data_IF_458107621744
#
_entry.id   IF_458107621744
#
_cell.length_a   1.000
_cell.length_b   1.000
_cell.length_c   1.000
_cell.angle_alpha   90.00
_cell.angle_beta   90.00
_cell.angle_gamma   90.00
#
_symmetry.space_group_name_H-M   'P 1'
#
loop_
_entity.id
_entity.type
_entity.pdbx_description
1 polymer ?
#
# COMPACT_ATOMS: atom_id res chain seq x y z
N UNK A 1 -4.03 -35.52 -64.27
CA UNK A 1 -3.38 -34.51 -64.04
C UNK A 1 -2.98 -35.17 -62.68
N UNK A 2 -2.07 -36.00 -62.44
CA UNK A 2 -1.79 -35.89 -60.53
C UNK A 2 -1.03 -35.13 -60.25
N UNK A 3 -1.61 -34.16 -58.97
CA UNK A 3 -0.43 -33.51 -58.33
C UNK A 3 0.65 -33.75 -57.64
N UNK A 4 1.81 -33.50 -58.18
CA UNK A 4 2.90 -34.19 -57.22
C UNK A 4 2.72 -33.18 -56.39
N UNK A 5 2.78 -34.07 -54.86
CA UNK A 5 2.80 -33.31 -52.98
C UNK A 5 4.26 -33.57 -53.36
N UNK A 6 5.11 -32.43 -53.19
CA UNK A 6 6.13 -32.19 -52.81
C UNK A 6 6.55 -32.62 -51.61
N UNK A 7 7.18 -33.90 -51.34
CA UNK A 7 7.96 -34.28 -49.83
C UNK A 7 8.76 -33.17 -49.62
N UNK A 8 9.06 -32.13 -48.67
CA UNK A 8 9.91 -31.47 -48.27
C UNK A 8 10.37 -32.90 -47.32
N UNK A 9 11.23 -33.10 -47.44
CA UNK A 9 11.96 -34.18 -47.12
C UNK A 9 12.89 -33.27 -45.64
N UNK A 10 12.39 -33.85 -44.72
CA UNK A 10 13.00 -33.49 -43.29
C UNK A 10 14.68 -33.60 -43.41
N UNK A 11 15.54 -32.95 -43.58
CA UNK A 11 16.79 -32.46 -43.35
C UNK A 11 17.02 -33.40 -41.91
N UNK A 12 17.17 -34.56 -41.36
CA UNK A 12 17.69 -34.98 -40.57
C UNK A 12 19.30 -34.63 -40.47
N UNK A 13 19.64 -33.73 -40.17
CA UNK A 13 21.16 -33.25 -39.63
C UNK A 13 21.79 -33.78 -38.96
N UNK A 14 23.33 -34.47 -39.21
CA UNK A 14 23.86 -34.90 -38.76
C UNK A 14 24.58 -35.05 -37.19
N UNK A 15 23.91 -33.71 -36.88
CA UNK A 15 24.28 -32.64 -35.31
C UNK A 15 23.73 -34.00 -34.31
N UNK A 16 25.10 -34.12 -33.56
CA UNK A 16 24.19 -34.68 -32.38
C UNK A 16 25.64 -34.12 -30.91
N UNK A 17 25.25 -34.04 -30.02
CA UNK A 17 25.62 -33.48 -28.97
C UNK A 17 26.27 -34.43 -27.84
N UNK A 18 27.00 -34.27 -26.77
CA UNK A 18 27.03 -34.76 -25.25
C UNK A 18 28.26 -34.10 -24.94
N UNK A 19 28.13 -34.56 -23.43
CA UNK A 19 28.96 -34.03 -22.23
C UNK A 19 29.71 -35.06 -21.71
N UNK A 20 30.78 -34.89 -21.12
CA UNK A 20 31.11 -35.84 -20.26
C UNK A 20 30.07 -36.54 -18.94
N UNK A 21 29.10 -35.41 -18.25
CA UNK A 21 28.34 -35.65 -17.25
C UNK A 21 26.79 -34.76 -17.62
N UNK A 22 26.10 -34.99 -16.84
CA UNK A 22 25.42 -33.83 -16.98
C UNK A 22 24.83 -33.20 -15.60
N UNK A 23 25.72 -33.49 -14.81
CA UNK A 23 25.82 -32.98 -12.94
C UNK A 23 27.54 -32.65 -12.79
N UNK A 24 27.40 -31.39 -12.85
CA UNK A 24 29.02 -30.70 -12.88
C UNK A 24 29.07 -30.45 -11.15
N UNK A 25 30.12 -30.32 -10.61
CA UNK A 25 30.48 -29.81 -9.07
C UNK A 25 31.68 -28.80 -9.63
N UNK A 26 32.09 -27.92 -8.46
CA UNK A 26 33.29 -26.92 -8.60
C UNK A 26 34.16 -28.00 -8.90
N UNK A 27 35.71 -27.76 -9.96
CA UNK A 27 36.28 -28.33 -10.52
C UNK A 27 36.39 -29.28 -11.35
N UNK A 28 34.79 -29.52 -11.76
CA UNK A 28 34.89 -30.19 -13.03
C UNK A 28 35.23 -29.74 -14.38
N UNK A 29 35.82 -30.40 -15.32
CA UNK A 29 35.72 -29.87 -16.58
C UNK A 29 34.41 -30.31 -17.66
N UNK A 30 34.06 -29.66 -18.27
CA UNK A 30 33.10 -29.63 -19.33
C UNK A 30 33.53 -29.89 -20.67
N UNK A 31 33.67 -31.22 -21.33
CA UNK A 31 34.49 -31.72 -22.32
C UNK A 31 32.80 -32.04 -23.56
N UNK A 32 33.28 -31.13 -23.92
CA UNK A 32 31.48 -31.23 -25.09
C UNK A 32 31.90 -31.94 -26.25
N UNK A 33 31.29 -33.25 -26.72
CA UNK A 33 31.72 -33.83 -28.09
C UNK A 33 30.51 -34.05 -28.66
N UNK A 34 30.73 -34.56 -29.64
CA UNK A 34 29.70 -34.66 -30.68
C UNK A 34 30.21 -35.43 -32.42
N UNK A 35 28.87 -35.42 -33.18
CA UNK A 35 28.76 -35.87 -34.95
C UNK A 35 28.43 -34.33 -35.35
N UNK A 36 29.03 -33.50 -36.40
CA UNK A 36 28.15 -32.67 -36.90
C UNK A 36 28.91 -33.19 -39.25
N UNK A 37 28.46 -32.31 -39.92
CA UNK A 37 29.45 -32.40 -41.22
C UNK A 37 30.54 -32.34 -41.08
N UNK A 38 31.30 -32.90 -41.90
CA UNK A 38 33.03 -33.08 -41.69
C UNK A 38 33.57 -31.73 -42.40
N UNK A 39 34.55 -31.09 -41.85
CA UNK A 39 35.14 -29.85 -42.01
C UNK A 39 34.13 -28.49 -41.68
N UNK A 40 33.39 -28.94 -41.33
CA UNK A 40 32.37 -27.26 -41.09
C UNK A 40 32.30 -26.57 -40.01
N UNK A 41 32.28 -25.44 -39.74
CA UNK A 41 32.05 -24.63 -38.41
C UNK A 41 30.92 -24.96 -37.38
N UNK A 42 30.98 -24.94 -36.15
CA UNK A 42 29.76 -24.98 -35.55
C UNK A 42 30.38 -23.95 -34.23
N UNK A 43 29.56 -23.84 -33.92
CA UNK A 43 29.33 -22.47 -32.34
C UNK A 43 28.50 -23.48 -31.35
N UNK A 44 29.24 -23.66 -30.13
CA UNK A 44 28.72 -23.88 -28.99
C UNK A 44 28.58 -22.45 -27.97
N UNK A 45 27.54 -22.71 -27.42
CA UNK A 45 26.80 -21.49 -26.26
C UNK A 45 26.77 -22.27 -24.60
N UNK A 46 27.15 -21.24 -23.67
CA UNK A 46 26.52 -22.13 -22.55
C UNK A 46 26.01 -21.00 -21.82
N UNK A 47 24.04 -21.22 -21.72
CA UNK A 47 23.58 -20.09 -21.32
C UNK A 47 23.01 -20.29 -19.58
N UNK A 48 23.65 -19.65 -19.03
CA UNK A 48 23.31 -19.42 -17.97
C UNK A 48 21.93 -19.51 -17.01
N UNK A 49 21.08 -20.00 -15.86
CA UNK A 49 19.77 -19.72 -15.49
C UNK A 49 19.32 -18.80 -15.92
N UNK A 50 19.67 -17.68 -15.76
CA UNK A 50 19.30 -16.07 -16.17
C UNK A 50 18.72 -15.94 -17.69
N UNK A 51 19.44 -16.85 -18.76
CA UNK A 51 19.32 -16.83 -20.23
C UNK A 51 20.65 -16.24 -20.67
N UNK A 52 21.36 -15.55 -19.82
CA UNK A 52 22.71 -15.08 -20.42
C UNK A 52 23.53 -15.99 -20.55
N UNK A 53 24.62 -15.13 -21.53
CA UNK A 53 25.93 -16.24 -22.38
C UNK A 53 26.68 -16.17 -20.91
N UNK A 54 27.04 -17.56 -20.46
CA UNK A 54 28.58 -17.63 -19.68
C UNK A 54 29.59 -17.98 -20.60
N UNK A 55 29.60 -18.85 -21.66
CA UNK A 55 30.77 -19.44 -22.84
C UNK A 55 30.22 -19.28 -24.47
N UNK A 56 31.07 -18.97 -24.63
CA UNK A 56 30.98 -19.23 -26.27
C UNK A 56 32.21 -19.53 -27.19
N UNK A 57 32.52 -20.50 -27.82
CA UNK A 57 33.29 -20.78 -28.33
C UNK A 57 33.19 -21.38 -30.53
N UNK A 58 33.89 -21.20 -31.13
CA UNK A 58 33.47 -21.59 -32.72
C UNK A 58 34.68 -22.42 -32.76
N UNK A 59 34.29 -23.25 -33.11
CA UNK A 59 35.20 -24.89 -33.77
C UNK A 59 34.99 -25.49 -34.86
N UNK A 60 35.74 -25.66 -35.66
CA UNK A 60 35.84 -26.68 -36.84
C UNK A 60 35.90 -28.20 -36.66
N UNK A 61 34.96 -29.18 -37.09
CA UNK A 61 34.53 -30.48 -37.40
C UNK A 61 35.80 -30.93 -37.88
N UNK A 62 36.13 -32.42 -37.20
CA UNK A 62 37.40 -33.07 -37.87
C UNK A 62 37.10 -33.33 -39.17
N UNK A 63 37.74 -34.32 -39.75
CA UNK A 63 37.49 -34.71 -41.42
C UNK A 63 36.54 -35.92 -41.64
N UNK A 64 36.11 -36.78 -40.34
CA UNK A 64 35.24 -37.36 -39.67
C UNK A 64 34.19 -37.21 -39.80
N UNK A 65 34.07 -35.75 -39.37
CA UNK A 65 32.81 -35.07 -38.31
C UNK A 65 32.78 -34.76 -37.51
N UNK A 66 33.33 -35.80 -36.40
CA UNK A 66 34.31 -35.91 -35.33
C UNK A 66 34.29 -34.10 -34.63
N UNK A 67 33.89 -33.73 -33.00
CA UNK A 67 34.51 -32.57 -32.64
C UNK A 67 34.44 -33.42 -30.97
N UNK A 68 35.53 -32.88 -30.77
CA UNK A 68 35.96 -33.06 -28.81
C UNK A 68 36.84 -31.70 -28.83
N UNK A 69 36.08 -30.80 -27.67
CA UNK A 69 36.47 -29.77 -26.84
C UNK A 69 36.25 -29.59 -25.75
N UNK A 70 37.20 -29.36 -24.99
CA UNK A 70 37.82 -28.52 -23.09
C UNK A 70 36.85 -27.37 -23.38
N UNK A 71 35.41 -26.96 -23.34
CA UNK A 71 34.28 -25.57 -22.94
C UNK A 71 34.86 -24.77 -21.54
N UNK A 72 35.12 -25.66 -20.66
CA UNK A 72 35.37 -24.45 -19.27
C UNK A 72 35.79 -25.95 -18.19
N UNK A 73 36.10 -25.31 -17.08
CA UNK A 73 36.20 -25.84 -16.00
C UNK A 73 35.24 -25.32 -14.93
N UNK A 74 34.38 -25.74 -14.29
CA UNK A 74 33.63 -25.30 -13.25
C UNK A 74 34.43 -24.33 -12.21
N UNK A 75 34.45 -23.54 -11.97
CA UNK A 75 34.87 -22.59 -10.18
C UNK A 75 34.18 -22.70 -9.43
N UNK A 76 34.11 -22.49 -8.02
CA UNK A 76 33.58 -22.19 -7.13
C UNK A 76 32.60 -21.37 -7.52
N UNK A 77 31.07 -21.56 -7.18
CA UNK A 77 30.23 -20.50 -7.52
C UNK A 77 30.24 -19.11 -7.47
N UNK A 78 29.41 -18.33 -8.18
CA UNK A 78 30.02 -16.75 -7.91
C UNK A 78 28.59 -16.34 -8.23
N UNK A 79 27.80 -15.04 -8.22
CA UNK A 79 27.14 -13.89 -8.54
C UNK A 79 26.74 -14.58 -10.15
N UNK A 80 27.63 -14.76 -11.19
CA UNK A 80 27.55 -14.81 -12.05
C UNK A 80 27.47 -16.07 -12.53
N UNK A 81 28.17 -16.96 -11.78
CA UNK A 81 28.43 -18.07 -11.91
C UNK A 81 27.87 -19.34 -10.69
N UNK A 82 26.27 -18.85 -10.70
CA UNK A 82 25.70 -19.67 -9.31
C UNK A 82 25.22 -21.24 -9.74
N UNK A 83 25.27 -22.10 -8.86
CA UNK A 83 24.75 -23.02 -8.95
C UNK A 83 23.32 -22.75 -9.57
N UNK A 84 22.97 -23.99 -10.73
CA UNK A 84 21.64 -23.82 -11.43
C UNK A 84 21.77 -24.58 -12.66
N UNK A 85 20.35 -24.56 -13.51
CA UNK A 85 20.46 -25.33 -14.63
C UNK A 85 21.08 -24.68 -15.98
N UNK A 86 21.92 -25.15 -16.20
CA UNK A 86 22.57 -24.33 -17.53
C UNK A 86 22.18 -24.86 -18.95
N UNK A 87 21.91 -24.15 -19.74
CA UNK A 87 21.62 -24.78 -21.46
C UNK A 87 23.06 -24.69 -22.06
N UNK A 88 23.11 -25.64 -22.54
CA UNK A 88 24.51 -26.27 -23.83
C UNK A 88 23.52 -26.61 -25.10
N UNK A 89 24.09 -25.14 -26.01
CA UNK A 89 23.74 -25.35 -27.45
C UNK A 89 24.88 -25.47 -28.66
N UNK A 90 24.45 -26.11 -29.21
CA UNK A 90 25.76 -26.56 -30.45
C UNK A 90 24.51 -26.01 -31.24
N UNK A 91 25.45 -25.27 -32.69
CA UNK A 91 24.47 -24.84 -33.77
C UNK A 91 25.35 -25.07 -34.83
N UNK A 92 25.23 -25.71 -35.89
CA UNK A 92 25.92 -25.68 -37.10
C UNK A 92 25.21 -25.09 -38.24
N UNK A 93 26.25 -24.60 -38.64
CA UNK A 93 26.11 -23.24 -39.69
C UNK A 93 26.68 -23.65 -41.08
N UNK A 94 26.42 -24.77 -41.39
CA UNK A 94 26.34 -25.66 -42.97
C UNK A 94 24.69 -26.45 -43.35
N UNK A 95 24.90 -26.89 -41.96
CA UNK A 95 23.54 -27.45 -41.90
C UNK A 95 22.01 -26.42 -41.95
N UNK A 96 21.86 -25.93 -42.40
CA UNK A 96 20.63 -24.60 -41.92
C UNK A 96 20.47 -24.01 -41.11
N UNK A 97 21.36 -24.26 -39.53
CA UNK A 97 21.36 -23.58 -38.77
C UNK A 97 20.75 -24.46 -37.78
N UNK A 98 20.90 -25.87 -37.77
CA UNK A 98 20.41 -26.52 -36.76
C UNK A 98 21.09 -26.41 -35.42
N UNK A 99 20.07 -26.40 -34.38
CA UNK A 99 20.38 -26.56 -33.23
C UNK A 99 20.06 -27.65 -32.16
N UNK A 100 21.22 -28.02 -31.20
CA UNK A 100 20.80 -29.09 -30.58
C UNK A 100 21.28 -28.03 -28.97
N UNK A 101 20.07 -28.22 -28.28
CA UNK A 101 20.25 -28.13 -26.88
C UNK A 101 19.82 -29.22 -25.72
N UNK A 102 21.45 -29.30 -24.81
CA UNK A 102 21.06 -29.96 -23.65
C UNK A 102 21.09 -29.23 -22.20
N UNK A 103 20.53 -29.64 -21.38
CA UNK A 103 20.39 -29.22 -19.38
C UNK A 103 21.53 -29.81 -19.15
N UNK A 104 22.08 -28.89 -18.53
CA UNK A 104 23.55 -29.73 -17.68
C UNK A 104 23.11 -28.92 -16.42
N UNK A 105 23.35 -29.26 -15.04
CA UNK A 105 23.13 -29.17 -13.76
C UNK A 105 24.69 -28.38 -13.44
N UNK A 106 24.72 -27.78 -12.99
CA UNK A 106 25.91 -27.19 -11.67
C UNK A 106 25.69 -27.43 -10.06
N UNK A 107 26.05 -27.99 -9.30
CA UNK A 107 25.74 -28.44 -7.75
C UNK A 107 26.72 -28.37 -6.76
N UNK A 108 26.89 -28.64 -5.56
CA UNK A 108 27.65 -28.42 -4.72
C UNK A 108 28.69 -29.89 -4.85
N UNK A 109 27.68 -30.94 -5.69
CA UNK A 109 28.36 -32.28 -5.63
C UNK A 109 27.74 -32.53 -7.37
N UNK A 110 28.88 -33.35 -7.74
CA UNK A 110 28.85 -34.53 -9.18
C UNK A 110 28.33 -35.62 -9.44
N UNK A 111 27.94 -36.11 -7.70
CA UNK A 111 27.15 -37.36 -7.35
C UNK A 111 26.00 -37.63 -8.60
N UNK A 112 25.72 -38.37 -8.79
CA UNK A 112 24.38 -39.23 -10.38
C UNK A 112 23.57 -39.55 -8.71
N UNK A 113 22.93 -38.97 -8.02
CA UNK A 113 21.63 -38.44 -7.72
C UNK A 113 20.94 -39.06 -8.71
N UNK A 114 20.10 -39.86 -9.35
CA UNK A 114 18.95 -40.34 -10.32
C UNK A 114 17.59 -39.26 -9.99
N UNK A 115 18.34 -37.84 -9.78
CA UNK A 115 17.20 -36.77 -9.94
C UNK A 115 17.22 -36.15 -11.23
N UNK A 116 16.09 -36.36 -12.17
CA UNK A 116 15.87 -35.53 -13.49
C UNK A 116 16.35 -34.25 -12.76
N UNK A 117 16.99 -34.40 -14.22
CA UNK A 117 17.57 -32.44 -13.85
C UNK A 117 16.51 -31.58 -14.35
N UNK A 118 16.18 -30.95 -13.24
CA UNK A 118 14.93 -30.23 -13.08
C UNK A 118 15.08 -28.50 -13.17
N UNK A 119 14.63 -27.57 -13.83
CA UNK A 119 14.40 -25.95 -13.57
C UNK A 119 13.64 -25.58 -13.07
N UNK A 120 14.23 -24.90 -11.77
CA UNK A 120 13.49 -24.88 -10.87
C UNK A 120 12.83 -23.34 -10.80
N UNK A 121 11.83 -22.93 -11.62
CA UNK A 121 11.33 -21.33 -11.19
C UNK A 121 10.08 -21.70 -10.38
N UNK A 122 10.26 -19.76 -9.46
CA UNK A 122 10.30 -19.44 -8.40
C UNK A 122 9.51 -18.15 -9.00
N UNK A 123 8.23 -17.71 -8.44
CA UNK A 123 6.97 -17.26 -8.22
C UNK A 123 6.88 -16.05 -7.53
N UNK A 124 7.28 -14.97 -6.76
CA UNK A 124 6.56 -14.29 -5.65
C UNK A 124 5.70 -12.98 -5.71
N UNK A 125 4.93 -12.87 -4.81
CA UNK A 125 4.41 -11.63 -5.28
C UNK A 125 4.40 -10.82 -4.21
N UNK A 126 4.51 -9.48 -4.06
CA UNK A 126 4.41 -8.63 -2.99
C UNK A 126 3.24 -7.93 -2.99
N UNK A 127 2.19 -8.01 -2.48
CA UNK A 127 1.33 -6.83 -2.44
C UNK A 127 0.95 -6.20 -0.94
N UNK A 128 0.36 -5.33 -0.70
CA UNK A 128 0.55 -4.41 0.38
C UNK A 128 -0.47 -5.52 1.41
N UNK A 129 -0.57 -5.44 2.42
CA UNK A 129 -1.76 -6.08 3.37
C UNK A 129 -3.12 -5.37 3.42
N UNK A 130 -3.44 -4.13 2.88
CA UNK A 130 -4.55 -3.40 3.30
C UNK A 130 -4.01 -2.17 2.56
N UNK A 131 -5.51 -1.78 1.62
CA UNK A 131 -5.15 -0.71 0.99
C UNK A 131 -6.58 0.08 0.69
N UNK A 132 -7.16 1.50 0.59
CA UNK A 132 -8.62 1.59 0.64
C UNK A 132 -9.19 1.99 -0.88
N UNK A 133 -10.33 1.62 -1.18
CA UNK A 133 -11.50 1.72 -1.92
C UNK A 133 -11.16 3.02 -2.86
N UNK A 134 -10.72 3.06 -4.22
CA UNK A 134 -11.04 4.87 -5.17
C UNK A 134 -9.73 5.07 -4.85
N UNK A 135 -8.45 4.05 -4.21
CA UNK A 135 -7.16 4.94 -4.35
C UNK A 135 -6.26 3.47 -4.62
N UNK A 136 -5.14 3.91 -5.53
CA UNK A 136 -4.01 2.74 -6.29
C UNK A 136 -3.02 2.61 -5.45
N UNK A 137 -2.91 0.80 -5.54
CA UNK A 137 -1.73 0.75 -4.87
C UNK A 137 -0.92 -0.49 -5.85
N UNK A 138 0.22 -0.50 -5.42
CA UNK A 138 1.22 -1.14 -6.21
C UNK A 138 1.59 -2.94 -5.95
N UNK A 139 1.45 -3.53 -6.63
CA UNK A 139 1.66 -5.23 -6.45
C UNK A 139 2.86 -5.62 -7.22
N UNK A 140 3.93 -5.86 -6.27
CA UNK A 140 5.13 -6.25 -7.18
C UNK A 140 5.01 -7.91 -7.31
N UNK A 141 5.55 -8.47 -8.34
CA UNK A 141 6.24 -9.70 -8.96
C UNK A 141 7.44 -9.84 -9.29
N UNK A 142 8.25 -11.13 -8.66
CA UNK A 142 9.56 -10.99 -8.62
C UNK A 142 9.75 -12.72 -9.29
N UNK A 143 10.25 -13.10 -10.76
CA UNK A 143 9.90 -14.02 -11.05
C UNK A 143 11.39 -14.29 -11.39
N UNK A 144 12.13 -15.78 -10.94
CA UNK A 144 13.54 -16.70 -10.85
C UNK A 144 13.81 -17.52 -11.50
N UNK A 145 14.98 -18.28 -11.68
CA UNK A 145 14.96 -19.95 -11.98
C UNK A 145 16.11 -20.34 -11.47
N UNK A 146 16.30 -21.11 -10.70
CA UNK A 146 17.56 -21.47 -9.48
C UNK A 146 18.29 -20.50 -9.02
N UNK A 147 17.37 -19.28 -8.65
CA UNK A 147 17.41 -18.15 -7.83
C UNK A 147 18.08 -17.23 -8.45
N UNK A 148 18.00 -16.73 -9.91
CA UNK A 148 18.22 -15.59 -11.23
C UNK A 148 17.50 -15.29 -11.19
N UNK A 149 16.70 -14.06 -11.39
CA UNK A 149 15.91 -13.12 -12.19
C UNK A 149 16.23 -13.67 -13.59
N UNK A 150 14.54 -13.77 -13.77
CA UNK A 150 14.47 -14.43 -15.57
C UNK A 150 13.38 -13.66 -15.64
N UNK A 151 13.21 -13.58 -17.56
CA UNK A 151 12.27 -13.01 -17.82
C UNK A 151 12.46 -11.61 -17.97
N UNK A 152 11.64 -10.71 -19.60
CA UNK A 152 11.86 -9.77 -19.76
C UNK A 152 10.54 -9.38 -20.12
N UNK A 153 9.94 -9.41 -21.17
CA UNK A 153 8.92 -9.24 -21.37
C UNK A 153 7.57 -9.61 -20.55
N UNK A 154 6.77 -9.11 -19.82
CA UNK A 154 5.89 -9.67 -18.74
C UNK A 154 4.70 -10.41 -19.66
N UNK A 155 4.40 -10.20 -20.51
CA UNK A 155 3.37 -10.74 -21.71
C UNK A 155 3.85 -12.08 -21.79
N UNK A 156 4.81 -12.77 -22.21
CA UNK A 156 5.69 -13.27 -22.17
C UNK A 156 5.65 -14.83 -20.98
N UNK A 157 6.04 -13.76 -20.26
CA UNK A 157 6.59 -14.70 -18.64
C UNK A 157 5.45 -14.90 -17.66
N UNK A 158 4.64 -13.53 -17.82
CA UNK A 158 3.36 -13.75 -16.80
C UNK A 158 2.17 -13.25 -17.49
N UNK A 159 1.56 -13.75 -19.14
CA UNK A 159 0.70 -13.90 -19.68
C UNK A 159 -0.72 -14.23 -18.99
N UNK A 160 -0.97 -15.20 -17.99
CA UNK A 160 -1.62 -15.55 -17.73
C UNK A 160 -2.09 -15.82 -16.04
N UNK A 161 -1.46 -14.20 -15.59
CA UNK A 161 -1.55 -14.33 -14.29
C UNK A 161 -3.05 -12.70 -14.34
N UNK A 162 -3.81 -13.39 -13.01
CA UNK A 162 -4.81 -12.74 -13.31
C UNK A 162 -5.54 -12.45 -11.07
N UNK A 163 -6.24 -11.63 -11.37
CA UNK A 163 -7.28 -10.97 -10.21
C UNK A 163 -8.42 -11.51 -9.74
N UNK A 164 -8.53 -12.02 -8.68
CA UNK A 164 -9.75 -12.90 -8.15
C UNK A 164 -10.54 -11.40 -6.97
N UNK A 165 -11.44 -11.22 -7.98
CA UNK A 165 -11.66 -9.73 -6.83
C UNK A 165 -12.80 -10.45 -6.06
N UNK A 166 -13.27 -9.08 -5.22
CA UNK A 166 -14.18 -9.44 -3.87
C UNK A 166 -15.57 -10.11 -4.09
N UNK A 167 -16.04 -9.75 -5.49
CA UNK A 167 -17.45 -10.59 -6.26
C UNK A 167 -17.12 -11.56 -6.68
N UNK A 168 -16.14 -11.93 -6.65
CA UNK A 168 -16.07 -12.97 -7.37
C UNK A 168 -15.40 -13.50 -8.79
N UNK A 169 -15.63 -12.44 -9.24
CA UNK A 169 -14.78 -12.06 -10.62
C UNK A 169 -13.20 -12.12 -10.77
N UNK A 170 -13.11 -12.43 -12.06
CA UNK A 170 -11.72 -12.81 -12.73
C UNK A 170 -11.38 -11.62 -13.93
N UNK A 171 -10.09 -10.89 -13.19
CA UNK A 171 -9.51 -9.82 -14.19
C UNK A 171 -8.04 -10.40 -14.85
N UNK A 172 -8.07 -10.75 -15.55
CA UNK A 172 -6.36 -10.94 -16.47
C UNK A 172 -5.80 -9.78 -16.80
N UNK A 173 -4.46 -9.49 -16.41
CA UNK A 173 -3.21 -8.91 -15.84
C UNK A 173 -2.76 -8.61 -17.03
N UNK A 174 -2.53 -9.28 -18.23
CA UNK A 174 -2.23 -9.41 -19.50
C UNK A 174 -2.34 -8.13 -20.34
N UNK A 175 -0.88 -7.26 -20.53
CA UNK A 175 -0.94 -6.20 -20.86
C UNK A 175 -0.96 -4.94 -19.61
N UNK A 176 -0.94 -5.06 -18.75
CA UNK A 176 -1.45 -4.57 -17.25
C UNK A 176 -0.08 -4.44 -16.24
N UNK A 177 1.25 -5.76 -16.81
CA UNK A 177 2.08 -5.65 -15.92
C UNK A 177 3.17 -4.89 -16.30
N UNK A 178 3.89 -4.31 -15.60
CA UNK A 178 5.11 -3.45 -16.35
C UNK A 178 6.39 -3.70 -15.75
N UNK A 179 7.41 -3.95 -16.48
CA UNK A 179 9.03 -4.10 -16.30
C UNK A 179 9.59 -3.23 -15.33
N UNK A 180 9.93 -3.38 -14.12
CA UNK A 180 10.73 -2.35 -13.35
C UNK A 180 12.14 -2.97 -13.59
N UNK A 181 12.68 -4.25 -13.49
CA UNK A 181 13.69 -4.80 -13.90
C UNK A 181 13.68 -6.31 -14.31
N UNK A 182 14.73 -6.74 -15.26
CA UNK A 182 14.23 -8.27 -15.43
C UNK A 182 14.32 -9.19 -14.29
N UNK A 183 13.01 -9.89 -14.38
CA UNK A 183 12.45 -10.63 -13.08
C UNK A 183 11.91 -10.31 -12.63
N UNK A 184 11.67 -8.47 -12.74
CA UNK A 184 10.92 -7.49 -11.72
C UNK A 184 9.68 -7.06 -12.27
N UNK A 185 8.43 -7.12 -11.92
CA UNK A 185 7.79 -6.27 -12.25
C UNK A 185 6.50 -6.03 -11.64
N UNK A 186 5.75 -4.77 -11.75
CA UNK A 186 4.43 -4.53 -10.92
C UNK A 186 3.62 -4.39 -12.38
N UNK A 187 2.24 -4.19 -11.19
CA UNK A 187 0.60 -3.40 -11.58
C UNK A 187 0.39 -2.67 -10.34
N UNK A 188 -0.15 -1.80 -11.20
CA UNK A 188 -0.87 -0.28 -10.40
C UNK A 188 -2.20 -0.42 -10.77
N UNK A 189 -2.95 -1.19 -9.54
CA UNK A 189 -4.39 -1.37 -9.54
C UNK A 189 -5.30 -0.58 -8.50
N UNK A 190 -6.05 -0.13 -9.01
CA UNK A 190 -7.41 0.80 -8.47
C UNK A 190 -8.70 -0.15 -7.76
N UNK A 191 -8.64 -0.41 -6.91
CA UNK A 191 -9.75 -1.02 -6.62
C UNK A 191 -10.97 -0.01 -6.35
N UNK A 192 -12.35 -0.74 -6.59
CA UNK A 192 -13.72 -0.23 -6.89
C UNK A 192 -14.43 -0.79 -5.85
N UNK A 193 -14.63 -1.48 -5.25
CA UNK A 193 -15.03 -2.75 -4.09
C UNK A 193 -14.04 -2.73 -3.16
N UNK A 194 -14.91 -2.84 -1.68
CA UNK A 194 -14.32 -3.55 -0.65
C UNK A 194 -14.04 -5.26 -0.81
N UNK A 195 -13.18 -5.65 0.38
CA UNK A 195 -13.01 -7.02 0.39
C UNK A 195 -11.62 -7.30 -0.09
N UNK A 196 -11.01 -8.76 -0.07
CA UNK A 196 -9.99 -9.13 -0.47
C UNK A 196 -10.06 -9.71 -1.87
N UNK A 197 -8.26 -8.85 -3.03
CA UNK A 197 -8.35 -8.99 -3.88
C UNK A 197 -7.37 -9.85 -3.67
N UNK A 198 -7.35 -11.66 -4.23
CA UNK A 198 -5.81 -12.27 -4.36
C UNK A 198 -5.82 -11.71 -5.84
N UNK A 199 -4.06 -11.74 -5.39
CA UNK A 199 -3.42 -11.29 -7.36
C UNK A 199 -2.31 -12.42 -7.55
N UNK A 200 -3.08 -13.21 -8.20
CA UNK A 200 -2.45 -14.77 -8.56
C UNK A 200 -1.33 -14.25 -9.98
N UNK A 201 0.09 -14.78 -9.80
CA UNK A 201 0.81 -14.44 -10.60
C UNK A 201 1.25 -15.95 -10.94
N UNK A 202 1.66 -16.09 -12.18
CA UNK A 202 1.52 -17.16 -12.86
C UNK A 202 2.62 -17.10 -14.07
N UNK A 203 3.92 -17.84 -13.60
CA UNK A 203 5.26 -17.86 -14.19
C UNK A 203 5.38 -18.83 -15.29
N UNK A 204 5.55 -18.81 -16.60
CA UNK A 204 6.05 -19.60 -17.39
C UNK A 204 7.42 -19.47 -17.81
N UNK A 205 8.06 -20.28 -17.66
CA UNK A 205 9.34 -20.19 -18.69
C UNK A 205 9.86 -21.33 -19.42
N UNK A 206 9.88 -21.69 -20.37
CA UNK A 206 10.63 -22.90 -20.97
C UNK A 206 10.18 -24.24 -21.22
N UNK A 207 8.60 -24.18 -20.33
CA UNK A 207 7.56 -25.65 -20.38
C UNK A 207 7.62 -25.55 -18.30
N UNK A 208 8.34 -24.61 -17.43
CA UNK A 208 8.22 -24.66 -16.25
C UNK A 208 7.38 -23.82 -15.81
N UNK A 209 6.02 -24.12 -15.04
CA UNK A 209 5.36 -23.29 -14.46
C UNK A 209 5.55 -23.10 -12.92
N UNK A 210 5.46 -21.49 -12.41
CA UNK A 210 5.59 -21.24 -11.24
C UNK A 210 3.88 -20.42 -10.84
N UNK A 211 3.67 -20.73 -9.70
CA UNK A 211 2.46 -20.03 -8.87
C UNK A 211 3.54 -19.24 -7.33
N UNK A 212 2.67 -17.74 -7.42
CA UNK A 212 2.82 -16.86 -6.62
C UNK A 212 1.38 -16.00 -6.03
N UNK A 213 0.63 -15.77 -5.08
CA UNK A 213 -0.02 -15.17 -4.95
C UNK A 213 0.21 -14.19 -3.70
N UNK A 214 -0.44 -13.01 -3.82
CA UNK A 214 -0.65 -11.84 -2.84
C UNK A 214 -1.95 -11.37 -2.88
N UNK A 215 -2.34 -11.24 -1.24
CA UNK A 215 -3.70 -11.06 -1.03
C UNK A 215 -3.91 -9.22 -0.35
N UNK A 216 -4.56 -8.76 -0.79
CA UNK A 216 -4.88 -7.39 -0.18
C UNK A 216 -6.24 -7.27 0.25
N UNK A 217 -6.39 -6.96 1.63
CA UNK A 217 -7.43 -6.73 1.95
C UNK A 217 -7.75 -4.66 1.83
N UNK A 218 -9.32 -4.82 0.70
CA UNK A 218 -9.45 -3.21 0.75
C UNK A 218 -10.74 -3.24 1.68
N UNK A 219 -10.32 -1.78 2.39
CA UNK A 219 -10.98 -1.14 3.54
C UNK A 219 -12.09 0.09 2.39
N UNK A 220 -13.00 0.64 3.14
CA UNK A 220 -13.32 1.96 2.71
C UNK A 220 -12.59 3.03 3.06
N UNK A 221 -11.45 2.95 4.06
CA UNK A 221 -10.60 3.66 4.42
C UNK A 221 -9.09 2.48 4.54
N UNK A 222 -8.01 3.40 4.52
CA UNK A 222 -6.16 3.34 4.89
C UNK A 222 -6.29 4.04 5.74
N UNK A 223 -5.04 3.62 6.23
CA UNK A 223 -4.25 4.48 7.60
C UNK A 223 -4.43 5.69 7.36
N UNK A 224 -3.97 6.47 6.11
CA UNK A 224 -3.99 7.61 5.91
C UNK A 224 -5.36 8.42 6.47
N UNK A 225 -6.19 7.55 5.39
CA UNK A 225 -7.47 8.60 5.43
C UNK A 225 -7.96 8.66 7.09
N UNK A 226 -7.67 7.78 7.57
CA UNK A 226 -7.93 7.56 9.42
C UNK A 226 -6.93 8.49 10.02
N UNK A 227 -5.55 8.63 9.78
CA UNK A 227 -4.58 9.74 10.40
C UNK A 227 -5.54 11.37 9.87
N UNK A 228 -5.85 11.45 8.79
CA UNK A 228 -6.44 12.85 8.32
C UNK A 228 -7.76 13.03 9.34
N UNK A 229 -8.42 12.12 9.09
CA UNK A 229 -9.67 12.24 9.97
C UNK A 229 -9.28 12.47 11.73
N UNK A 230 -8.04 12.00 12.37
CA UNK A 230 -7.63 11.83 14.03
C UNK A 230 -7.25 13.59 14.08
N UNK A 231 -6.62 13.88 12.59
CA UNK A 231 -6.12 15.22 12.57
C UNK A 231 -7.26 16.25 12.88
N UNK A 232 -8.36 15.98 12.38
CA UNK A 232 -9.51 17.04 11.97
C UNK A 232 -9.95 16.82 13.21
N UNK A 233 -10.44 15.85 13.96
CA UNK A 233 -11.09 15.56 15.22
C UNK A 233 -10.34 16.08 15.97
N UNK A 234 -9.10 16.77 16.11
CA UNK A 234 -7.99 17.17 17.37
C UNK A 234 -8.44 18.35 17.06
N UNK A 235 -8.48 19.22 15.89
CA UNK A 235 -8.42 19.92 15.38
C UNK A 235 -9.96 21.06 16.29
N UNK A 236 -11.39 20.24 16.19
CA UNK A 236 -12.62 20.62 16.23
C UNK A 236 -12.54 20.31 17.80
N UNK A 237 -12.22 19.01 18.60
CA UNK A 237 -11.38 19.19 19.85
C UNK A 237 -11.03 20.03 20.11
N UNK A 238 -9.82 21.09 20.01
CA UNK A 238 -9.38 22.01 20.23
C UNK A 238 -9.91 23.45 20.30
N UNK A 239 -10.89 23.79 19.24
CA UNK A 239 -11.80 24.73 19.08
C UNK A 239 -13.04 24.69 19.93
N UNK A 240 -13.64 23.88 20.14
CA UNK A 240 -14.54 22.91 21.40
C UNK A 240 -13.95 23.56 22.92
N UNK A 241 -12.92 23.25 23.16
CA UNK A 241 -12.34 23.60 24.04
C UNK A 241 -11.97 24.83 24.37
N UNK A 242 -11.72 25.87 23.55
CA UNK A 242 -11.44 27.11 23.67
C UNK A 242 -12.63 27.75 23.77
N UNK A 243 -14.06 27.10 23.10
CA UNK A 243 -14.84 28.29 23.40
C UNK A 243 -15.61 27.77 24.27
N UNK A 244 -15.67 26.73 25.40
CA UNK A 244 -15.91 26.49 26.64
C UNK A 244 -15.20 27.06 27.48
N UNK A 245 -14.18 27.41 27.74
CA UNK A 245 -13.38 28.63 28.33
C UNK A 245 -13.60 30.02 28.11
N UNK A 246 -14.19 30.28 27.03
CA UNK A 246 -15.06 31.46 26.83
C UNK A 246 -15.95 32.15 27.36
N UNK A 247 -17.00 30.32 27.30
CA UNK A 247 -18.36 30.63 28.36
C UNK A 247 -17.60 30.29 29.44
N UNK A 248 -17.04 30.08 30.04
CA UNK A 248 -16.85 29.93 31.51
C UNK A 248 -16.56 31.22 31.64
N UNK A 249 -15.90 31.80 31.03
CA UNK A 249 -15.38 33.48 31.50
C UNK A 249 -16.26 34.34 31.63
N UNK A 250 -17.37 34.26 30.29
CA UNK A 250 -18.87 34.87 30.05
C UNK A 250 -20.13 34.16 31.51
N UNK A 251 -20.08 33.54 32.08
CA UNK A 251 -20.56 32.84 33.08
C UNK A 251 -20.20 33.51 34.23
N UNK A 252 -18.79 33.76 34.60
CA UNK A 252 -18.30 34.02 36.13
C UNK A 252 -18.53 35.59 35.55
N UNK A 253 -18.33 36.22 34.22
CA UNK A 253 -19.10 37.69 34.45
C UNK A 253 -20.34 38.26 34.53
N UNK A 254 -21.20 37.04 34.00
CA UNK A 254 -22.29 37.29 34.25
C UNK A 254 -22.84 37.01 36.01
N UNK A 255 -22.16 35.94 36.62
CA UNK A 255 -22.04 36.03 37.89
C UNK A 255 -21.57 37.57 39.17
N UNK A 256 -20.90 38.34 38.47
CA UNK A 256 -20.25 39.64 39.14
C UNK A 256 -21.29 40.59 38.77
N UNK A 257 -22.21 40.42 37.56
CA UNK A 257 -23.30 41.36 37.14
C UNK A 257 -24.32 41.01 37.65
N UNK A 258 -24.46 39.59 38.28
CA UNK A 258 -25.49 39.66 39.33
C UNK A 258 -25.22 40.10 40.98
N UNK A 259 -24.50 39.57 41.05
CA UNK A 259 -23.42 40.13 42.59
C UNK A 259 -23.85 41.76 42.46
N UNK A 260 -23.69 42.43 41.48
CA UNK A 260 -23.51 43.96 41.56
C UNK A 260 -24.96 44.02 41.75
N UNK A 261 -25.89 43.36 40.90
CA UNK A 261 -26.84 43.86 40.31
C UNK A 261 -27.90 44.06 41.99
N UNK A 262 -27.54 42.49 42.79
CA UNK A 262 -27.88 42.44 43.81
C UNK A 262 -27.64 43.49 44.87
N UNK A 263 -26.30 43.73 45.27
CA UNK A 263 -25.80 44.94 46.02
C UNK A 263 -26.42 46.13 45.85
N UNK A 264 -26.45 46.66 44.29
CA UNK A 264 -27.37 47.72 44.32
C UNK A 264 -28.51 47.95 44.65
N UNK A 265 -29.40 46.96 44.60
CA UNK A 265 -30.85 46.43 45.12
C UNK A 265 -30.99 46.52 46.50
N UNK A 266 -30.09 46.00 47.34
CA UNK A 266 -30.10 45.78 48.99
C UNK A 266 -29.61 47.71 48.92
N UNK A 267 -28.63 48.41 48.70
CA UNK A 267 -28.62 49.63 48.77
C UNK A 267 -29.72 50.64 48.84
N UNK A 268 -30.79 50.33 47.45
CA UNK A 268 -31.79 50.92 47.27
C UNK A 268 -32.78 50.73 48.23
N UNK A 269 -33.03 49.12 48.91
CA UNK A 269 -33.98 49.09 49.72
C UNK A 269 -33.93 49.78 50.85
N UNK A 270 -32.08 49.59 51.38
CA UNK A 270 -32.35 50.45 52.54
C UNK A 270 -32.36 51.97 52.61
N UNK A 271 -31.93 52.95 51.54
CA UNK A 271 -32.36 54.08 51.16
C UNK A 271 -34.04 54.36 51.28
N UNK A 272 -34.54 53.42 50.48
CA UNK A 272 -35.95 53.45 50.58
C UNK A 272 -36.78 53.36 52.03
N UNK A 273 -36.00 52.37 52.70
CA UNK A 273 -36.13 52.12 54.08
C UNK A 273 -36.38 53.41 55.04
N UNK A 274 -34.85 54.41 54.87
CA UNK A 274 -34.67 55.43 55.50
C UNK A 274 -35.46 56.51 55.38
N UNK A 275 -36.08 56.49 54.03
CA UNK A 275 -36.60 58.08 53.26
C UNK A 275 -38.21 57.55 54.24
N UNK A 276 -38.82 56.82 54.66
CA UNK A 276 -40.13 55.89 55.09
C UNK A 276 -39.96 56.25 56.61
N UNK A 277 -38.71 56.27 57.25
CA UNK A 277 -38.55 56.24 58.88
C UNK A 277 -38.89 57.99 58.80
N UNK A 278 -38.41 58.78 57.85
CA UNK A 278 -37.90 60.14 57.94
C UNK A 278 -39.06 60.72 57.59
N UNK A 279 -40.08 60.36 56.68
CA UNK A 279 -41.70 60.37 56.03
C UNK A 279 -42.48 60.32 57.98
N UNK A 280 -42.07 59.03 57.89
CA UNK A 280 -42.92 58.73 59.25
C UNK A 280 -42.32 59.45 60.47
N UNK A 281 -41.42 60.01 60.73
CA UNK A 281 -40.96 61.14 61.78
C UNK A 281 -41.56 62.49 61.40
N UNK A 282 -41.79 63.07 60.32
CA UNK A 282 -42.04 63.80 59.78
C UNK A 282 -43.39 64.03 59.96
N UNK A 283 -44.28 62.96 59.68
CA UNK A 283 -45.41 63.01 59.47
C UNK A 283 -46.31 62.61 61.53
N UNK A 284 -45.27 62.60 62.29
CA UNK A 284 -45.52 62.63 63.29
C UNK A 284 -45.05 64.37 64.25
N UNK A 285 -43.97 64.47 63.49
CA UNK A 285 -44.29 65.94 63.97
C UNK A 285 -45.28 67.09 64.13
N UNK A 286 -45.70 66.96 62.27
CA UNK A 286 -46.64 67.32 61.59
C UNK A 286 -48.25 67.54 62.28
N UNK A 287 -48.46 66.48 63.26
CA UNK A 287 -49.43 65.91 63.71
C UNK A 287 -49.39 66.52 65.13
N UNK A 288 -48.19 66.66 65.44
CA UNK A 288 -47.57 67.29 66.55
C UNK A 288 -48.11 68.66 67.15
N UNK A 289 -47.66 69.50 65.67
CA UNK A 289 -47.79 71.09 65.21
C UNK A 289 -49.30 71.15 65.25
N UNK A 290 -50.11 70.07 64.30
CA UNK A 290 -51.44 70.41 64.03
C UNK A 290 -52.38 70.46 65.33
N UNK A 291 -52.53 69.19 66.33
CA UNK A 291 -53.23 68.84 67.19
C UNK A 291 -53.36 70.05 67.97
N UNK A 292 -52.63 71.05 68.71
CA UNK A 292 -52.62 72.24 68.97
C UNK A 292 -53.15 73.14 68.54
N UNK A 293 -52.98 73.35 67.17
CA UNK A 293 -53.92 73.86 66.25
C UNK A 293 -55.13 73.85 65.95
N UNK A 294 -55.70 72.49 65.71
CA UNK A 294 -56.89 72.21 65.93
C UNK A 294 -57.89 72.28 67.31
N UNK A 295 -57.66 72.04 68.23
CA UNK A 295 -57.70 72.28 69.72
C UNK A 295 -57.56 73.83 69.90
N UNK A 296 -56.69 74.38 69.68
CA UNK A 296 -56.74 75.87 69.78
C UNK A 296 -58.15 76.73 68.77
N UNK A 297 -58.39 76.20 67.59
CA UNK A 297 -59.23 76.45 66.57
C UNK A 297 -60.83 76.57 67.53
N UNK A 298 -60.77 74.72 68.17
CA UNK A 298 -61.85 74.38 68.55
C UNK A 298 -62.42 75.10 69.68
N UNK A 299 -62.01 75.68 70.66
CA UNK A 299 -61.62 76.54 71.75
C UNK A 299 -62.04 77.49 71.21
N UNK A 300 -61.48 78.61 70.36
CA UNK A 300 -62.08 79.78 69.80
C UNK A 300 -63.74 79.67 69.46
N UNK A 301 -63.99 78.52 68.66
CA UNK A 301 -65.23 78.66 68.09
C UNK A 301 -66.15 78.20 69.39
N UNK A 302 -65.86 77.62 70.27
CA UNK A 302 -66.78 77.65 71.53
C UNK A 302 -66.78 78.48 71.92
N UNK A 303 -65.85 79.52 72.56
CA UNK A 303 -66.15 80.93 73.13
C UNK A 303 -67.03 81.64 71.97
N UNK A 304 -66.44 81.80 71.19
CA UNK A 304 -67.57 82.59 69.92
C UNK A 304 -68.72 82.41 70.23
N UNK A 305 -69.30 80.64 70.60
CA UNK A 305 -70.70 80.21 70.46
C UNK A 305 -71.08 81.13 71.58
N UNK A 306 -70.37 80.75 72.60
CA UNK A 306 -70.58 81.40 74.07
C UNK A 306 -71.14 82.46 74.25
N UNK A 307 -69.98 83.58 73.76
CA UNK A 307 -70.27 84.67 73.37
C UNK A 307 -71.29 85.44 73.12
N UNK A 308 -71.69 85.01 71.44
CA UNK A 308 -73.15 84.88 71.00
C UNK A 308 -74.67 84.75 71.67
N UNK A 309 -74.31 83.78 72.38
CA UNK A 309 -75.10 83.21 72.98
C UNK A 309 -75.60 84.39 74.34
N UNK A 310 -74.14 84.82 75.02
CA UNK A 310 -74.67 85.96 76.21
C UNK A 310 -75.59 87.39 75.58
N UNK A 311 -75.14 87.88 74.64
CA UNK A 311 -75.33 88.79 74.15
C UNK A 311 -76.80 89.25 73.79
N UNK A 312 -77.66 88.31 73.15
CA UNK A 312 -78.99 88.01 73.32
C UNK A 312 -79.52 87.99 74.87
#
# INVERSE_FOLDING_TARGET
MANAEVFQERLEGTLNIFTNQLVFAPGDPIFVHGQATPKEPIIVRLFSPDGTIAEFEQLMTNTDGSFQHFLMEWEHPTTNLPYGTYILEVISNQQGGISKKLEIKFSSTSDFVNIPIERIVSTKVFAPETAAVGRDFRVFVQTSSDGLLIGNDPNEILGTSHIHMPNGQLVNLQDELKTLHQGLYYVDFLPALEGIYVFHMVTFDEGNISHGSGATNVLTQDIRGISTQIIELNEILEQTKNELENLKKETSHFDETLDDASSNLENSVNQISTSIENVEEGSSQLNALLFPIVASIAIILALQIVIIARRR
#
